data_IF_268484316708
#
_entry.id   IF_268484316708
#
_cell.length_a   1.000
_cell.length_b   1.000
_cell.length_c   1.000
_cell.angle_alpha   90.00
_cell.angle_beta   90.00
_cell.angle_gamma   90.00
#
_symmetry.space_group_name_H-M   'P 1'
#
loop_
_entity.id
_entity.type
_entity.pdbx_description
1 polymer ?
#
# COMPACT_ATOMS: atom_id res chain seq x y z
N UNK A 1 -68.57 -42.40 58.56
CA UNK A 1 -67.75 -41.47 58.13
C UNK A 1 -66.22 -41.40 58.03
N UNK A 2 -66.42 -40.96 59.45
CA UNK A 2 -65.08 -40.16 60.08
C UNK A 2 -63.76 -40.48 59.62
N UNK A 3 -63.68 -42.21 59.82
CA UNK A 3 -62.51 -42.69 59.51
C UNK A 3 -61.61 -42.60 57.92
N UNK A 4 -62.54 -42.77 57.02
CA UNK A 4 -62.67 -42.27 56.05
C UNK A 4 -62.15 -41.08 55.42
N UNK A 5 -62.46 -39.97 56.18
CA UNK A 5 -61.94 -38.66 56.08
C UNK A 5 -60.60 -38.56 57.20
N UNK A 6 -60.66 -38.90 57.93
CA UNK A 6 -59.10 -39.10 58.56
C UNK A 6 -57.82 -39.61 57.62
N UNK A 7 -58.20 -40.59 56.88
CA UNK A 7 -57.37 -41.48 55.72
C UNK A 7 -57.03 -40.59 54.89
N UNK A 8 -57.97 -39.63 54.63
CA UNK A 8 -58.02 -39.28 53.10
C UNK A 8 -56.74 -37.92 53.56
N UNK A 9 -57.02 -36.89 54.99
CA UNK A 9 -56.36 -35.86 55.10
C UNK A 9 -54.89 -36.15 55.36
N UNK A 10 -54.83 -37.61 56.37
CA UNK A 10 -53.75 -38.13 56.16
C UNK A 10 -52.53 -38.47 55.05
N UNK A 11 -53.23 -38.70 53.91
CA UNK A 11 -52.67 -38.87 52.50
C UNK A 11 -52.44 -37.46 51.86
N UNK A 12 -53.50 -36.28 52.42
CA UNK A 12 -53.20 -34.94 51.88
C UNK A 12 -52.02 -34.27 52.65
N UNK A 13 -51.54 -34.54 53.95
CA UNK A 13 -50.62 -34.34 54.38
C UNK A 13 -49.17 -34.70 54.19
N UNK A 14 -49.17 -35.71 53.83
CA UNK A 14 -47.52 -36.93 53.13
C UNK A 14 -47.81 -36.00 51.61
N UNK A 15 -48.77 -35.80 50.82
CA UNK A 15 -48.39 -35.47 49.80
C UNK A 15 -47.92 -34.14 49.45
N UNK A 16 -48.35 -33.22 50.57
CA UNK A 16 -47.72 -32.03 50.91
C UNK A 16 -46.66 -31.71 51.41
N UNK A 17 -46.23 -32.51 52.08
CA UNK A 17 -44.92 -32.99 52.71
C UNK A 17 -44.17 -33.71 51.48
N UNK A 18 -44.02 -34.28 50.69
CA UNK A 18 -43.45 -34.94 49.89
C UNK A 18 -43.39 -33.80 48.57
N UNK A 19 -44.47 -33.03 47.95
CA UNK A 19 -44.29 -31.92 47.13
C UNK A 19 -43.10 -30.61 47.43
N UNK A 20 -43.82 -30.50 48.95
CA UNK A 20 -42.22 -29.49 49.67
C UNK A 20 -40.87 -29.86 49.49
N UNK A 21 -40.86 -31.02 49.80
CA UNK A 21 -39.33 -31.72 49.35
C UNK A 21 -38.86 -31.68 47.49
N UNK A 22 -39.84 -32.15 47.04
CA UNK A 22 -39.44 -31.74 45.63
C UNK A 22 -39.28 -30.16 45.37
N UNK A 23 -39.88 -29.47 45.70
CA UNK A 23 -39.73 -28.41 45.66
C UNK A 23 -38.53 -27.28 46.32
N UNK A 24 -38.01 -27.91 47.54
CA UNK A 24 -36.96 -27.43 48.08
C UNK A 24 -35.76 -27.96 46.97
N UNK A 25 -35.58 -29.05 46.57
CA UNK A 25 -34.77 -29.81 45.45
C UNK A 25 -34.58 -29.29 44.57
N UNK A 26 -35.83 -28.80 43.92
CA UNK A 26 -35.89 -27.95 42.58
C UNK A 26 -35.30 -26.58 43.04
N UNK A 27 -35.23 -26.06 44.23
CA UNK A 27 -34.42 -24.62 44.24
C UNK A 27 -33.48 -25.08 44.40
N UNK A 28 -32.44 -26.03 45.20
CA UNK A 28 -31.26 -26.58 45.33
C UNK A 28 -30.69 -26.57 43.88
N UNK A 29 -31.19 -26.83 43.31
CA UNK A 29 -30.61 -27.44 41.82
C UNK A 29 -30.70 -25.85 41.13
N UNK A 30 -31.60 -25.04 41.12
CA UNK A 30 -31.92 -24.12 40.70
C UNK A 30 -30.40 -23.13 40.87
N UNK A 31 -30.00 -22.99 42.18
CA UNK A 31 -29.00 -22.13 43.02
C UNK A 31 -27.61 -22.60 42.50
N UNK A 32 -27.70 -23.93 42.20
CA UNK A 32 -26.22 -24.80 41.97
C UNK A 32 -26.24 -24.34 40.34
N UNK A 33 -27.40 -24.14 39.50
CA UNK A 33 -27.43 -23.46 37.96
C UNK A 33 -26.87 -22.47 37.59
N UNK A 34 -27.50 -21.70 38.39
CA UNK A 34 -27.01 -20.13 38.83
C UNK A 34 -25.92 -19.99 39.17
N UNK A 35 -25.32 -20.11 40.02
CA UNK A 35 -23.46 -19.97 40.26
C UNK A 35 -22.53 -21.14 39.51
N UNK A 36 -22.75 -21.87 38.69
CA UNK A 36 -22.16 -22.53 37.44
C UNK A 36 -22.34 -21.49 36.41
N UNK A 37 -23.32 -20.72 36.18
CA UNK A 37 -23.84 -19.75 35.38
C UNK A 37 -22.75 -18.45 35.40
N UNK A 38 -22.94 -17.94 36.86
CA UNK A 38 -21.97 -16.82 37.29
C UNK A 38 -20.50 -17.10 37.11
N UNK A 39 -19.49 -18.35 37.28
CA UNK A 39 -18.51 -18.57 36.65
C UNK A 39 -18.29 -18.82 35.68
N UNK A 40 -18.98 -19.32 34.97
CA UNK A 40 -19.20 -19.32 33.24
C UNK A 40 -18.77 -17.93 32.95
N UNK A 41 -20.20 -16.92 32.89
CA UNK A 41 -19.75 -15.77 32.75
C UNK A 41 -18.25 -15.09 33.13
N UNK A 42 -17.92 -15.14 34.61
CA UNK A 42 -16.58 -14.30 35.13
C UNK A 42 -15.21 -15.52 34.38
N UNK A 43 -15.45 -16.13 33.83
CA UNK A 43 -14.40 -17.47 32.94
C UNK A 43 -14.25 -16.54 31.49
N UNK A 44 -15.74 -16.28 31.00
CA UNK A 44 -15.88 -15.73 29.16
C UNK A 44 -15.21 -14.46 29.75
N UNK A 45 -15.57 -13.52 30.56
CA UNK A 45 -14.93 -12.26 30.79
C UNK A 45 -13.36 -12.29 30.63
N UNK A 46 -12.74 -12.98 31.88
CA UNK A 46 -11.56 -12.83 32.06
C UNK A 46 -11.16 -13.57 30.48
N UNK A 47 -11.81 -13.89 29.75
CA UNK A 47 -10.56 -14.90 28.53
C UNK A 47 -11.11 -14.26 27.52
N UNK A 48 -12.13 -12.97 27.51
CA UNK A 48 -12.27 -11.93 26.41
C UNK A 48 -11.27 -10.90 26.91
N UNK A 49 -10.86 -10.46 27.70
CA UNK A 49 -10.02 -9.70 28.23
C UNK A 49 -8.30 -10.21 27.88
N UNK A 50 -7.84 -11.29 27.89
CA UNK A 50 -6.65 -11.50 27.58
C UNK A 50 -6.77 -11.79 26.08
N UNK A 51 -7.56 -12.17 25.54
CA UNK A 51 -7.93 -12.03 23.95
C UNK A 51 -7.48 -10.39 23.36
N UNK A 52 -8.25 -9.46 24.02
CA UNK A 52 -8.17 -8.15 23.71
C UNK A 52 -6.59 -8.05 24.22
N UNK A 53 -6.20 -7.80 25.33
CA UNK A 53 -4.55 -7.56 25.55
C UNK A 53 -3.79 -8.08 24.90
N UNK A 54 -3.76 -9.67 24.15
CA UNK A 54 -3.22 -10.24 22.97
C UNK A 54 -3.16 -9.14 21.68
N UNK A 55 -4.43 -8.83 21.07
CA UNK A 55 -4.77 -8.31 20.29
C UNK A 55 -4.06 -6.89 20.13
N UNK A 56 -4.29 -5.84 21.45
CA UNK A 56 -3.67 -5.10 21.30
C UNK A 56 -1.84 -4.77 20.99
N UNK A 57 -1.43 -5.81 21.63
CA UNK A 57 0.57 -6.16 21.64
C UNK A 57 0.70 -6.82 20.16
N UNK A 58 -0.24 -7.87 19.43
CA UNK A 58 -0.03 -7.59 17.71
C UNK A 58 0.02 -6.17 17.03
N UNK A 59 -1.11 -6.07 17.57
CA UNK A 59 -1.20 -4.24 16.94
C UNK A 59 -0.03 -3.35 16.94
N UNK A 60 0.06 -3.28 18.21
CA UNK A 60 2.11 -2.29 18.82
C UNK A 60 2.71 -2.94 18.05
N UNK A 61 3.11 -4.40 18.31
CA UNK A 61 4.34 -5.01 17.59
C UNK A 61 4.09 -4.79 15.97
N UNK A 62 3.18 -4.78 15.26
CA UNK A 62 2.93 -4.70 13.67
C UNK A 62 3.30 -3.21 13.35
N UNK A 63 2.68 -2.50 13.94
CA UNK A 63 2.81 -0.87 14.33
C UNK A 63 4.64 -0.72 14.18
N UNK A 64 5.21 -1.60 15.25
CA UNK A 64 6.68 -0.93 15.18
C UNK A 64 7.38 -1.77 13.98
N UNK A 65 7.27 -2.47 13.80
CA UNK A 65 7.24 -3.37 12.21
C UNK A 65 6.60 -2.24 11.30
N UNK A 66 5.92 -1.86 10.66
CA UNK A 66 6.04 -1.05 9.85
C UNK A 66 6.40 0.65 9.45
N UNK A 67 6.75 0.93 11.20
CA UNK A 67 7.45 2.20 11.33
C UNK A 67 9.26 1.74 11.29
N UNK A 68 9.61 1.13 11.52
CA UNK A 68 11.05 0.42 11.13
C UNK A 68 11.12 0.13 9.62
N UNK A 69 10.31 -0.52 8.88
CA UNK A 69 10.30 -0.83 7.43
C UNK A 69 10.21 0.50 6.54
N UNK A 70 9.19 1.64 6.93
CA UNK A 70 9.40 2.99 7.03
C UNK A 70 10.47 3.42 6.81
N UNK A 71 11.21 3.80 8.00
CA UNK A 71 12.82 3.97 8.36
C UNK A 71 13.87 3.66 7.18
N UNK A 72 13.61 2.28 7.22
CA UNK A 72 15.15 1.57 5.85
C UNK A 72 14.36 1.37 4.84
N UNK A 73 13.33 2.43 4.22
CA UNK A 73 13.16 1.99 3.17
C UNK A 73 13.30 4.04 2.57
N UNK A 74 13.47 4.99 4.01
CA UNK A 74 13.22 6.20 3.30
C UNK A 74 14.81 6.12 3.63
N UNK A 75 15.85 5.60 4.61
CA UNK A 75 17.32 5.40 4.48
C UNK A 75 17.77 5.04 2.87
N UNK A 76 17.20 3.93 2.76
CA UNK A 76 17.02 3.68 0.95
C UNK A 76 17.25 4.62 -0.07
N UNK A 77 15.78 5.24 0.23
CA UNK A 77 15.73 6.09 -0.78
C UNK A 77 16.91 6.95 -0.53
N UNK A 78 16.74 8.16 0.33
CA UNK A 78 18.45 9.18 0.96
C UNK A 78 19.87 8.83 0.55
N UNK A 79 19.84 7.22 0.39
CA UNK A 79 21.23 6.78 0.08
C UNK A 79 21.20 6.99 -1.48
N UNK A 80 19.90 6.00 -2.26
CA UNK A 80 19.99 6.45 -3.35
C UNK A 80 19.73 7.92 -3.99
N UNK A 81 19.32 8.75 -3.18
CA UNK A 81 19.51 10.32 -3.97
C UNK A 81 20.68 10.82 -4.06
N UNK A 82 21.52 10.26 -2.83
CA UNK A 82 23.06 10.74 -2.50
C UNK A 82 23.72 10.12 -4.06
N UNK A 83 23.51 8.46 -4.02
CA UNK A 83 24.47 7.97 -5.29
C UNK A 83 23.65 7.99 -6.80
N UNK A 84 22.40 8.15 -6.67
CA UNK A 84 22.17 8.68 -8.28
C UNK A 84 22.48 9.82 -8.59
N UNK A 85 23.08 10.59 -8.06
CA UNK A 85 24.31 11.25 -8.65
C UNK A 85 24.74 10.57 -9.77
N UNK A 86 25.18 9.46 -9.54
CA UNK A 86 26.08 8.10 -10.32
C UNK A 86 25.45 6.82 -10.46
N UNK A 87 23.93 6.72 -10.40
CA UNK A 87 23.42 5.17 -10.10
C UNK A 87 22.59 4.78 -11.54
N UNK A 88 23.35 4.31 -12.07
CA UNK A 88 23.23 4.08 -13.79
C UNK A 88 22.03 3.42 -14.32
N UNK A 89 21.82 2.61 -15.30
CA UNK A 89 20.64 2.15 -15.76
C UNK A 89 19.84 0.86 -14.29
N UNK A 90 20.77 0.51 -13.16
CA UNK A 90 19.50 -0.35 -12.50
C UNK A 90 18.45 -0.03 -11.35
N UNK A 91 19.17 2.12 -11.31
CA UNK A 91 17.82 2.69 -10.88
C UNK A 91 16.40 3.04 -11.36
N UNK A 92 17.23 3.28 -12.86
CA UNK A 92 16.00 3.58 -13.86
C UNK A 92 14.92 2.19 -14.22
N UNK A 93 15.62 0.96 -14.15
CA UNK A 93 14.63 -0.05 -13.96
C UNK A 93 14.14 -0.41 -12.77
N UNK A 94 14.93 0.24 -11.69
CA UNK A 94 13.58 0.12 -10.31
C UNK A 94 12.70 1.03 -10.36
N UNK A 95 12.41 2.55 -11.20
CA UNK A 95 11.94 3.06 -11.13
C UNK A 95 10.48 3.10 -11.78
N UNK A 96 11.29 2.09 -13.04
CA UNK A 96 10.42 1.92 -14.30
C UNK A 96 9.24 0.64 -13.26
N UNK A 97 9.86 -0.13 -12.57
CA UNK A 97 8.88 -1.32 -11.92
C UNK A 97 8.16 -0.85 -11.11
N UNK A 98 8.38 0.62 -10.21
CA UNK A 98 7.42 0.88 -9.13
C UNK A 98 6.55 1.78 -9.90
N UNK A 99 6.40 2.44 -10.48
CA UNK A 99 5.48 2.68 -11.51
C UNK A 99 4.96 1.91 -13.00
N UNK A 100 4.97 0.85 -13.15
CA UNK A 100 4.98 -0.09 -13.62
C UNK A 100 3.17 0.25 -14.23
N UNK A 101 2.72 -0.14 -13.14
CA UNK A 101 0.89 0.17 -13.28
C UNK A 101 0.45 1.13 -13.63
N UNK A 102 1.27 2.36 -13.39
CA UNK A 102 1.22 3.73 -14.14
C UNK A 102 1.40 3.98 -15.96
N UNK A 103 2.29 3.22 -16.22
CA UNK A 103 2.78 3.09 -17.68
C UNK A 103 1.97 2.33 -18.46
N UNK A 104 1.86 1.19 -17.98
CA UNK A 104 0.67 0.31 -18.50
C UNK A 104 -0.76 1.14 -18.45
N UNK A 105 -1.29 2.01 -18.03
CA UNK A 105 -2.24 2.77 -17.81
C UNK A 105 -1.97 4.15 -18.89
N UNK A 106 -0.35 4.27 -19.27
CA UNK A 106 -0.24 5.54 -20.39
C UNK A 106 0.19 4.34 -21.73
N UNK A 107 -0.27 3.23 -21.64
CA UNK A 107 -0.29 1.72 -22.71
C UNK A 107 1.30 2.04 -22.99
N UNK A 108 2.30 2.21 -22.49
CA UNK A 108 3.84 2.10 -22.38
C UNK A 108 3.91 0.91 -21.47
N UNK A 109 4.39 -0.26 -22.20
CA UNK A 109 5.24 -1.61 -21.68
C UNK A 109 6.83 -1.14 -21.70
N UNK A 110 6.85 -1.78 -20.31
CA UNK A 110 8.45 -1.77 -19.68
C UNK A 110 9.21 -2.35 -20.68
N UNK A 111 8.75 -3.43 -21.47
CA UNK A 111 9.78 -4.43 -21.99
C UNK A 111 9.93 -3.92 -23.76
N UNK A 112 9.18 -2.83 -24.01
CA UNK A 112 9.62 -2.27 -25.11
C UNK A 112 10.39 -0.91 -25.06
N UNK A 113 10.88 -0.62 -24.11
CA UNK A 113 11.71 0.63 -23.89
C UNK A 113 13.26 0.73 -23.97
N UNK A 114 13.70 0.87 -24.76
CA UNK A 114 15.07 0.58 -25.59
C UNK A 114 15.76 1.88 -25.44
N UNK A 115 16.69 1.62 -24.68
CA UNK A 115 18.11 2.83 -24.60
C UNK A 115 19.01 3.06 -25.84
N UNK A 116 18.98 4.70 -26.74
CA UNK A 116 19.44 5.10 -27.47
C UNK A 116 20.67 6.09 -27.17
N UNK A 117 21.79 5.83 -28.05
CA UNK A 117 22.98 7.16 -27.87
C UNK A 117 22.46 8.51 -28.69
N UNK A 118 22.26 9.82 -27.84
CA UNK A 118 22.38 10.63 -28.43
C UNK A 118 23.96 11.68 -28.50
N UNK A 119 24.37 11.96 -29.58
CA UNK A 119 25.91 12.64 -29.52
C UNK A 119 26.01 14.14 -30.22
N UNK A 120 25.72 14.72 -30.06
CA UNK A 120 25.98 16.28 -30.48
C UNK A 120 27.46 16.65 -30.73
N UNK A 121 27.57 15.95 -32.93
CA UNK A 121 28.75 16.25 -33.22
C UNK A 121 29.39 17.36 -33.35
N UNK A 122 28.08 18.57 -33.10
CA UNK A 122 28.56 19.52 -33.83
C UNK A 122 28.43 21.03 -32.97
N UNK A 123 27.77 20.66 -31.49
CA UNK A 123 27.32 21.24 -30.89
C UNK A 123 25.74 22.33 -30.70
N UNK A 124 25.18 21.67 -31.95
CA UNK A 124 23.99 22.75 -31.83
C UNK A 124 22.91 22.91 -31.51
N UNK A 125 23.20 21.60 -30.15
CA UNK A 125 22.06 22.21 -29.05
C UNK A 125 22.72 22.17 -27.96
N UNK A 126 23.97 21.46 -27.66
CA UNK A 126 25.16 21.01 -26.64
C UNK A 126 25.94 21.79 -26.70
N UNK A 127 27.40 21.58 -26.00
CA UNK A 127 28.65 21.75 -27.01
C UNK A 127 29.05 20.32 -27.60
N UNK A 128 30.25 20.51 -28.38
CA UNK A 128 30.91 20.11 -29.30
C UNK A 128 31.37 18.50 -28.57
N UNK A 129 30.83 17.29 -29.34
CA UNK A 129 31.08 16.24 -28.84
C UNK A 129 30.32 15.90 -27.50
N UNK A 130 29.48 16.55 -27.15
CA UNK A 130 28.14 16.15 -26.37
C UNK A 130 27.63 14.60 -26.42
N UNK A 131 27.89 13.89 -25.15
CA UNK A 131 26.91 12.54 -25.16
C UNK A 131 26.07 12.49 -24.34
N UNK A 132 25.24 11.77 -24.44
CA UNK A 132 23.91 11.36 -23.66
C UNK A 132 23.20 10.76 -24.43
N UNK A 133 21.88 10.31 -23.41
CA UNK A 133 20.85 8.75 -23.79
C UNK A 133 19.99 8.94 -23.16
N UNK A 134 19.01 8.60 -23.91
CA UNK A 134 17.15 8.66 -23.72
C UNK A 134 16.42 6.80 -23.87
N UNK A 135 15.74 7.00 -23.41
CA UNK A 135 14.71 5.83 -23.95
C UNK A 135 13.65 6.12 -24.79
N UNK A 136 13.33 5.14 -25.60
CA UNK A 136 12.56 5.02 -26.73
C UNK A 136 11.52 4.20 -26.54
N UNK A 137 10.87 4.15 -26.88
CA UNK A 137 9.25 3.16 -27.45
C UNK A 137 8.92 3.49 -28.65
N UNK A 138 8.52 2.53 -29.31
CA UNK A 138 8.17 2.43 -30.42
C UNK A 138 6.64 1.47 -30.62
N UNK A 139 5.76 2.12 -30.45
CA UNK A 139 4.44 1.42 -30.57
C UNK A 139 3.48 2.50 -31.37
N UNK A 140 2.56 1.12 -31.47
CA UNK A 140 1.73 2.10 -32.70
C UNK A 140 2.11 2.94 -33.91
N UNK A 141 3.29 2.90 -34.15
CA UNK A 141 3.70 3.73 -34.86
C UNK A 141 4.04 4.89 -34.50
N UNK A 142 3.66 5.14 -33.26
CA UNK A 142 4.17 6.26 -32.16
C UNK A 142 5.70 6.31 -31.91
N UNK A 143 6.77 7.06 -31.75
CA UNK A 143 7.84 7.34 -30.95
C UNK A 143 7.71 8.25 -29.95
N UNK A 144 7.87 7.52 -28.81
CA UNK A 144 7.93 8.49 -27.23
C UNK A 144 9.43 8.39 -27.24
N UNK A 145 9.99 9.61 -26.56
CA UNK A 145 11.00 9.91 -25.78
C UNK A 145 10.81 9.88 -24.53
N UNK A 146 11.57 9.15 -23.65
CA UNK A 146 11.51 8.56 -22.24
C UNK A 146 12.91 9.61 -21.73
N UNK A 147 12.76 10.13 -20.58
CA UNK A 147 13.39 10.11 -19.42
C UNK A 147 12.81 9.71 -17.83
N UNK A 148 13.68 8.91 -17.48
CA UNK A 148 13.41 8.18 -15.96
C UNK A 148 14.25 9.28 -14.81
N UNK A 149 13.60 9.81 -14.25
CA UNK A 149 14.49 10.21 -12.74
C UNK A 149 13.45 10.32 -11.07
N UNK A 150 14.38 10.27 -10.35
CA UNK A 150 14.37 9.74 -9.44
C UNK A 150 13.36 11.00 -8.86
N UNK A 151 13.85 12.08 -9.09
CA UNK A 151 13.00 12.64 -8.52
C UNK A 151 13.14 14.19 -9.79
N UNK A 152 12.07 14.80 -10.47
CA UNK A 152 12.12 15.81 -11.25
C UNK A 152 12.02 17.63 -10.89
N UNK A 153 12.91 18.55 -11.84
CA UNK A 153 12.81 19.59 -11.55
C UNK A 153 13.00 20.41 -12.95
N UNK A 154 12.76 21.67 -12.98
CA UNK A 154 12.84 22.47 -14.55
C UNK A 154 13.83 22.21 -14.96
N UNK A 155 15.22 21.91 -14.40
CA UNK A 155 16.08 21.02 -15.26
C UNK A 155 15.93 20.14 -15.75
N UNK A 156 15.69 19.11 -15.22
CA UNK A 156 15.75 17.99 -16.21
C UNK A 156 14.28 17.94 -17.37
N UNK A 157 13.35 18.87 -17.10
CA UNK A 157 12.52 19.26 -18.01
C UNK A 157 13.10 20.08 -19.50
N UNK A 158 13.90 20.80 -18.98
CA UNK A 158 14.92 21.37 -20.23
C UNK A 158 15.79 20.77 -20.74
N UNK A 159 16.08 20.05 -20.11
CA UNK A 159 17.26 18.66 -20.52
C UNK A 159 16.20 17.68 -21.46
N UNK A 160 15.51 17.45 -21.20
CA UNK A 160 14.33 16.16 -22.06
C UNK A 160 13.94 17.08 -23.36
N UNK A 161 13.73 18.35 -23.38
CA UNK A 161 13.29 19.13 -24.50
C UNK A 161 15.01 19.17 -25.65
N UNK A 162 15.66 19.39 -24.78
CA UNK A 162 17.50 19.48 -25.63
C UNK A 162 17.51 18.51 -26.10
N UNK A 163 17.13 17.02 -25.39
CA UNK A 163 17.36 15.58 -25.83
C UNK A 163 16.46 15.51 -27.01
N UNK A 164 15.15 15.66 -26.75
CA UNK A 164 14.35 16.12 -28.13
C UNK A 164 14.72 16.52 -29.28
N UNK A 165 15.17 17.59 -29.10
CA UNK A 165 16.08 18.54 -30.53
C UNK A 165 17.23 17.40 -31.13
N UNK A 166 17.56 16.91 -30.02
CA UNK A 166 19.15 16.38 -30.42
C UNK A 166 18.48 14.84 -31.51
N UNK A 167 17.80 14.51 -30.89
CA UNK A 167 17.12 13.19 -31.50
C UNK A 167 16.65 13.73 -32.90
N UNK A 168 15.57 14.41 -32.82
CA UNK A 168 15.52 14.94 -34.41
C UNK A 168 16.96 15.14 -35.43
N UNK A 169 17.30 16.04 -34.73
CA UNK A 169 18.72 16.44 -35.52
C UNK A 169 19.32 14.71 -36.30
N UNK A 170 20.16 14.20 -35.23
CA UNK A 170 20.97 12.74 -34.69
C UNK A 170 19.81 11.87 -36.20
N UNK A 171 18.83 11.53 -36.14
CA UNK A 171 18.16 10.23 -36.62
C UNK A 171 17.03 10.88 -38.01
N UNK A 172 17.35 12.77 -38.29
CA UNK A 172 16.13 12.84 -38.80
C UNK A 172 14.72 12.58 -39.02
N UNK A 173 14.64 12.21 -37.86
CA UNK A 173 13.06 11.35 -37.34
C UNK A 173 12.35 12.57 -36.73
N UNK A 174 11.31 12.38 -36.72
CA UNK A 174 9.99 13.11 -35.55
C UNK A 174 9.71 12.45 -34.24
N UNK A 175 9.32 12.78 -32.84
CA UNK A 175 8.83 12.12 -32.30
C UNK A 175 7.11 12.49 -32.11
N UNK A 176 6.65 11.86 -31.34
CA UNK A 176 5.28 12.31 -30.89
C UNK A 176 5.43 12.65 -29.74
N UNK A 177 5.81 12.07 -28.41
CA UNK A 177 5.44 12.71 -27.18
C UNK A 177 7.03 12.83 -26.62
N UNK A 178 6.93 13.30 -25.44
CA UNK A 178 8.15 13.45 -24.69
C UNK A 178 7.44 13.47 -23.29
N UNK A 179 8.13 11.91 -22.71
CA UNK A 179 7.17 11.40 -21.06
C UNK A 179 8.76 11.77 -20.45
N UNK A 180 8.57 12.47 -19.00
CA UNK A 180 9.19 12.48 -18.19
C UNK A 180 8.99 11.27 -16.81
N UNK A 181 9.10 9.86 -16.52
CA UNK A 181 8.52 9.46 -16.04
C UNK A 181 9.52 9.70 -14.24
N UNK A 182 8.91 9.55 -13.25
CA UNK A 182 9.49 10.09 -12.12
C UNK A 182 8.90 9.78 -10.69
N UNK A 183 9.55 9.34 -9.92
CA UNK A 183 9.07 9.31 -8.28
C UNK A 183 8.30 10.81 -7.71
N UNK A 184 8.62 11.63 -7.97
CA UNK A 184 8.15 12.78 -7.16
C UNK A 184 8.78 14.01 -8.01
N UNK A 185 7.43 14.86 -8.12
CA UNK A 185 8.14 16.14 -8.70
C UNK A 185 6.52 17.26 -7.81
N UNK A 186 7.54 18.68 -7.78
CA UNK A 186 6.39 19.42 -7.07
C UNK A 186 5.56 19.98 -8.03
N UNK A 187 4.41 20.78 -7.61
CA UNK A 187 3.29 21.12 -8.14
C UNK A 187 3.79 22.05 -9.46
N UNK A 188 4.57 22.98 -9.10
CA UNK A 188 5.29 23.70 -9.88
C UNK A 188 6.18 23.41 -11.20
N UNK A 189 6.99 22.52 -10.87
CA UNK A 189 7.46 21.44 -11.87
C UNK A 189 6.73 21.02 -12.90
N UNK A 190 5.93 20.22 -12.27
CA UNK A 190 4.78 19.45 -12.60
C UNK A 190 3.99 20.34 -13.71
N UNK A 191 3.10 21.19 -13.22
CA UNK A 191 2.66 22.39 -14.23
C UNK A 191 3.75 22.73 -15.46
N UNK A 192 4.97 23.39 -15.28
CA UNK A 192 5.83 23.41 -15.70
C UNK A 192 6.05 22.88 -17.42
N UNK A 193 6.13 21.60 -16.77
CA UNK A 193 6.46 20.48 -17.64
C UNK A 193 5.26 20.37 -18.88
N UNK A 194 3.77 19.95 -18.49
CA UNK A 194 3.11 20.15 -18.84
C UNK A 194 2.84 21.68 -20.05
N UNK A 195 2.98 22.64 -19.57
CA UNK A 195 3.26 24.03 -20.69
C UNK A 195 3.96 23.69 -21.59
N UNK A 196 5.31 22.80 -21.58
CA UNK A 196 6.21 22.72 -22.51
C UNK A 196 6.57 21.44 -23.27
N UNK A 197 4.57 21.00 -23.43
CA UNK A 197 4.28 19.79 -23.74
C UNK A 197 5.33 18.56 -23.39
N UNK A 198 5.64 18.44 -22.30
CA UNK A 198 6.24 17.34 -21.80
C UNK A 198 5.35 16.67 -20.41
N UNK A 199 4.92 15.43 -21.12
CA UNK A 199 3.69 14.48 -20.56
C UNK A 199 4.52 13.89 -19.10
N UNK A 200 4.09 13.91 -17.85
CA UNK A 200 4.70 13.56 -16.98
C UNK A 200 3.44 12.21 -16.22
N UNK A 201 4.28 11.20 -16.03
CA UNK A 201 4.06 9.82 -15.24
C UNK A 201 5.02 9.91 -13.76
N UNK A 202 4.09 10.68 -13.21
CA UNK A 202 4.77 11.06 -11.34
C UNK A 202 4.33 9.85 -10.48
N UNK A 203 5.29 9.32 -9.41
CA UNK A 203 4.63 8.62 -8.72
C UNK A 203 3.56 9.29 -7.62
N UNK A 204 4.02 10.97 -6.99
CA UNK A 204 3.71 11.67 -6.35
C UNK A 204 3.80 12.89 -6.89
N UNK A 205 2.93 13.94 -6.97
CA UNK A 205 3.16 15.05 -7.19
C UNK A 205 3.19 16.26 -5.36
N UNK A 206 4.06 16.62 -5.09
CA UNK A 206 3.97 17.26 -4.32
C UNK A 206 4.07 19.31 -3.93
#
# INVERSE_FOLDING_TARGET
MDKRFEAMDKRFEELQKFSNQRFEAIDRRFEAIDKRFEELQKTMERRFEKVDERFETLIRQMNKGFEEARKDRQSLRTFISTVSSRSGPDLENLILEILDDKLIQASIQKANISKIKLIDTDGDIYYENYSTDIDVVLQDGKTLLIEVKSSADNRDIDDLLRKGKLYKIQYNKAYDELILVCLEINRINFEQAIQQNVNVIAGKIT
#
